data_IF_653876129216
#
_entry.id   IF_653876129216
#
_cell.length_a   1.000
_cell.length_b   1.000
_cell.length_c   1.000
_cell.angle_alpha   90.00
_cell.angle_beta   90.00
_cell.angle_gamma   90.00
#
_symmetry.space_group_name_H-M   'P 1'
#
loop_
_entity.id
_entity.type
_entity.pdbx_description
1 polymer ?
#
# COMPACT_ATOMS: atom_id res chain seq x y z
N UNK A 1 -7.63 29.50 -27.55
CA UNK A 1 -7.12 30.56 -27.12
C UNK A 1 -6.81 31.45 -28.45
N UNK A 2 -6.40 32.61 -28.49
CA UNK A 2 -5.94 33.54 -29.54
C UNK A 2 -4.38 33.01 -30.12
N UNK A 3 -4.45 32.57 -31.46
CA UNK A 3 -2.58 31.65 -31.78
C UNK A 3 -2.01 33.06 -31.90
N UNK A 4 -0.92 32.98 -31.12
CA UNK A 4 0.31 34.01 -31.15
C UNK A 4 1.78 33.01 -32.44
N UNK A 5 2.34 33.83 -32.88
CA UNK A 5 2.84 32.96 -33.41
C UNK A 5 4.84 33.10 -32.70
N UNK A 6 5.45 32.45 -32.00
CA UNK A 6 6.87 32.25 -31.51
C UNK A 6 7.51 32.36 -32.25
N UNK A 7 9.29 32.99 -31.66
CA UNK A 7 8.96 33.58 -30.69
C UNK A 7 7.99 35.25 -30.14
N UNK A 8 7.58 35.36 -29.56
CA UNK A 8 6.42 36.65 -29.37
C UNK A 8 7.08 37.86 -29.61
N UNK A 9 6.57 38.51 -30.15
CA UNK A 9 6.68 40.17 -30.67
C UNK A 9 6.10 40.81 -29.15
N UNK A 10 7.24 41.08 -28.46
CA UNK A 10 6.72 42.71 -27.55
C UNK A 10 6.09 43.37 -28.09
N UNK A 11 6.36 43.53 -28.53
CA UNK A 11 5.83 45.51 -29.61
C UNK A 11 4.66 45.38 -29.71
N UNK A 12 3.88 43.65 -30.13
CA UNK A 12 2.29 44.01 -30.52
C UNK A 12 1.44 43.29 -28.61
N UNK A 13 2.03 43.88 -28.06
CA UNK A 13 1.52 43.25 -26.57
C UNK A 13 1.41 44.74 -25.52
N UNK A 14 0.30 44.83 -25.62
CA UNK A 14 -0.18 46.03 -25.08
C UNK A 14 0.33 46.49 -23.82
N UNK A 15 0.04 45.67 -23.05
CA UNK A 15 0.49 45.85 -21.57
C UNK A 15 2.08 45.12 -20.93
N UNK A 16 2.92 44.91 -22.25
CA UNK A 16 4.34 44.50 -21.73
C UNK A 16 4.72 44.77 -20.59
N UNK A 17 4.94 46.29 -20.69
CA UNK A 17 5.85 47.57 -20.13
C UNK A 17 5.61 46.97 -18.28
N UNK A 18 4.24 47.02 -18.13
CA UNK A 18 3.98 47.19 -16.66
C UNK A 18 4.03 45.64 -16.44
N UNK A 19 3.48 44.29 -16.70
CA UNK A 19 4.08 43.25 -16.71
C UNK A 19 5.70 42.49 -16.23
N UNK A 20 6.58 43.85 -17.04
CA UNK A 20 8.07 43.37 -17.15
C UNK A 20 8.87 43.60 -16.09
N UNK A 21 8.01 45.24 -15.65
CA UNK A 21 8.58 46.05 -14.56
C UNK A 21 8.19 44.82 -13.34
N UNK A 22 7.58 44.19 -12.93
CA UNK A 22 7.02 43.81 -11.81
C UNK A 22 6.98 42.37 -11.70
N UNK A 23 7.12 41.35 -12.60
CA UNK A 23 7.53 39.88 -12.75
C UNK A 23 8.54 39.59 -13.41
N UNK A 24 8.95 40.08 -14.95
CA UNK A 24 10.38 39.62 -15.37
C UNK A 24 11.72 40.39 -15.03
N UNK A 25 12.04 40.34 -13.20
CA UNK A 25 12.76 41.24 -12.72
C UNK A 25 14.20 40.39 -13.06
N UNK A 26 14.19 39.35 -13.76
CA UNK A 26 15.26 38.48 -14.45
C UNK A 26 15.54 38.17 -15.79
N UNK A 27 16.73 38.85 -16.57
CA UNK A 27 16.18 38.46 -17.72
C UNK A 27 16.35 37.23 -18.51
N UNK A 28 16.82 36.05 -17.75
CA UNK A 28 15.62 34.51 -18.12
C UNK A 28 14.09 34.56 -18.02
N UNK A 29 13.74 35.35 -17.62
CA UNK A 29 12.24 35.25 -17.44
C UNK A 29 11.77 35.39 -18.85
N UNK A 30 12.37 37.25 -19.17
CA UNK A 30 11.99 37.19 -20.88
C UNK A 30 12.41 36.36 -21.57
N UNK A 31 13.69 36.69 -21.71
CA UNK A 31 13.72 35.26 -22.59
C UNK A 31 12.89 34.06 -22.77
N UNK A 32 12.56 33.26 -21.67
CA UNK A 32 12.07 32.23 -21.47
C UNK A 32 10.84 32.58 -22.39
N UNK A 33 9.57 33.70 -22.10
CA UNK A 33 8.30 34.27 -22.39
C UNK A 33 8.38 34.61 -23.70
N UNK A 34 9.54 35.25 -24.22
CA UNK A 34 9.48 35.45 -25.78
C UNK A 34 9.62 33.85 -26.49
N UNK A 35 10.61 33.02 -26.11
CA UNK A 35 10.30 31.56 -26.72
C UNK A 35 9.13 30.38 -26.54
N UNK A 36 8.77 30.61 -25.40
CA UNK A 36 7.78 29.81 -24.90
C UNK A 36 6.45 30.56 -25.15
N UNK A 37 6.64 31.75 -24.94
CA UNK A 37 5.06 32.51 -24.87
C UNK A 37 4.22 32.22 -23.26
N UNK A 38 5.22 31.33 -22.65
CA UNK A 38 4.98 31.55 -21.30
C UNK A 38 6.10 31.14 -20.48
N UNK A 39 5.90 32.02 -19.15
CA UNK A 39 7.57 32.04 -18.22
C UNK A 39 6.61 31.62 -16.63
N UNK A 40 7.64 30.73 -16.55
CA UNK A 40 7.35 30.09 -14.53
C UNK A 40 7.93 31.13 -13.95
N UNK A 41 7.78 31.89 -13.02
CA UNK A 41 8.23 32.52 -12.49
C UNK A 41 7.94 32.20 -10.63
N UNK A 42 9.74 32.43 -10.30
CA UNK A 42 9.63 31.45 -8.74
C UNK A 42 8.61 32.72 -7.89
N UNK A 43 7.26 32.33 -7.27
CA UNK A 43 6.87 32.78 -6.22
C UNK A 43 7.05 32.36 -4.79
N UNK A 44 8.29 32.11 -4.06
CA UNK A 44 8.39 31.35 -3.42
C UNK A 44 7.86 30.03 -2.38
N UNK A 45 7.87 29.92 -1.40
CA UNK A 45 7.29 28.84 -0.72
C UNK A 45 5.83 29.22 0.35
N UNK A 46 4.75 28.79 -0.34
CA UNK A 46 3.63 29.63 0.62
C UNK A 46 2.67 27.91 0.79
N UNK A 47 2.60 28.45 1.96
CA UNK A 47 1.22 26.71 2.74
C UNK A 47 0.01 27.27 2.47
N UNK A 48 0.00 28.73 2.36
CA UNK A 48 -2.01 29.05 2.34
C UNK A 48 -1.97 29.13 0.57
N UNK A 49 -2.74 28.82 -0.10
CA UNK A 49 -3.03 28.89 -1.48
C UNK A 49 -3.90 30.10 -1.78
N UNK A 50 -4.58 30.74 -0.55
CA UNK A 50 -5.11 32.17 -0.94
C UNK A 50 -4.49 33.16 -0.95
N UNK A 51 -3.14 32.80 -0.22
CA UNK A 51 -2.02 34.17 -0.69
C UNK A 51 -1.43 34.59 -1.60
N UNK A 52 -1.38 33.45 -2.77
CA UNK A 52 -1.50 33.85 -4.32
C UNK A 52 -2.18 34.78 -4.87
N UNK A 53 -3.19 34.11 -4.67
CA UNK A 53 -4.31 34.89 -5.35
C UNK A 53 -5.01 36.26 -4.75
N UNK A 54 -4.51 36.58 -3.51
CA UNK A 54 -4.86 37.87 -2.42
C UNK A 54 -3.90 39.18 -3.10
N UNK A 55 -2.21 38.48 -3.42
CA UNK A 55 -1.34 39.09 -3.94
C UNK A 55 -1.39 39.15 -5.44
N UNK A 56 -2.29 38.42 -6.08
CA UNK A 56 -2.66 38.50 -7.67
C UNK A 56 -3.44 39.84 -7.39
N UNK A 57 -4.71 40.31 -6.66
CA UNK A 57 -6.24 40.79 -6.85
C UNK A 57 -5.27 42.13 -6.11
N UNK A 58 -4.22 42.44 -5.30
CA UNK A 58 -3.80 43.51 -4.63
C UNK A 58 -2.62 44.08 -5.86
N UNK A 59 -2.21 43.27 -6.47
CA UNK A 59 -1.11 43.91 -8.22
C UNK A 59 -2.54 44.28 -9.12
N UNK A 60 -3.66 43.93 -9.28
CA UNK A 60 -4.48 43.95 -10.07
C UNK A 60 -4.42 42.98 -11.36
N UNK A 61 -3.48 42.27 -11.21
CA UNK A 61 -3.30 40.82 -12.16
C UNK A 61 -4.51 40.43 -12.63
N UNK A 62 -5.00 40.08 -13.54
CA UNK A 62 -5.92 39.20 -13.86
C UNK A 62 -5.79 37.62 -12.92
N UNK A 63 -6.34 37.02 -12.34
CA UNK A 63 -7.10 36.05 -11.75
C UNK A 63 -7.07 34.88 -12.81
N UNK A 64 -6.44 33.96 -12.88
CA UNK A 64 -7.04 32.70 -13.57
C UNK A 64 -6.84 31.45 -12.65
N UNK A 65 -8.18 31.19 -12.38
CA UNK A 65 -8.56 30.06 -11.43
C UNK A 65 -8.76 28.55 -12.13
N UNK A 66 -7.58 28.05 -11.86
CA UNK A 66 -7.51 26.61 -12.08
C UNK A 66 -8.69 25.86 -11.66
N UNK A 67 -8.78 24.41 -12.17
CA UNK A 67 -9.00 23.15 -11.75
C UNK A 67 -8.64 23.13 -10.21
N UNK A 68 -7.24 23.06 -9.96
CA UNK A 68 -6.45 22.82 -8.61
C UNK A 68 -6.93 23.45 -7.47
N UNK A 69 -7.69 24.79 -7.55
CA UNK A 69 -8.50 25.70 -6.23
C UNK A 69 -9.63 24.29 -5.87
N UNK A 70 -10.66 24.59 -6.66
CA UNK A 70 -11.49 23.47 -6.40
C UNK A 70 -11.25 22.13 -5.86
N UNK A 71 -10.39 21.62 -6.91
CA UNK A 71 -9.40 20.06 -6.24
C UNK A 71 -8.47 20.26 -5.00
N UNK A 72 -8.23 21.13 -4.99
CA UNK A 72 -7.16 21.31 -3.76
C UNK A 72 -8.33 21.85 -1.91
N UNK A 73 -9.33 21.92 -2.29
CA UNK A 73 -10.58 22.41 -1.50
C UNK A 73 -11.21 20.97 -1.34
N UNK A 74 -11.54 20.04 -2.35
CA UNK A 74 -11.43 18.79 -2.39
C UNK A 74 -11.05 17.86 -1.54
N UNK A 75 -9.96 18.10 -2.05
CA UNK A 75 -8.99 17.00 -1.35
C UNK A 75 -8.67 17.39 0.48
N UNK A 76 -8.81 18.66 0.90
CA UNK A 76 -8.78 19.17 2.14
C UNK A 76 -10.02 18.69 3.00
N UNK A 77 -11.34 18.94 2.29
CA UNK A 77 -13.08 18.45 2.82
C UNK A 77 -12.82 17.15 3.03
N UNK A 78 -12.28 16.15 2.10
CA UNK A 78 -11.88 14.71 1.86
C UNK A 78 -10.76 14.34 2.59
N UNK A 79 -10.00 15.14 3.24
CA UNK A 79 -8.82 14.35 4.38
C UNK A 79 -9.53 14.68 5.84
N UNK A 80 -10.16 15.91 5.99
CA UNK A 80 -10.29 16.04 7.15
C UNK A 80 -11.72 15.32 7.88
N UNK A 81 -12.43 15.55 7.01
CA UNK A 81 -13.63 14.06 6.74
C UNK A 81 -13.46 12.72 7.20
N UNK A 82 -12.61 12.06 6.80
CA UNK A 82 -12.09 10.47 6.88
C UNK A 82 -11.52 10.74 8.30
N UNK A 83 -10.28 12.18 8.63
CA UNK A 83 -9.23 12.46 9.49
C UNK A 83 -11.00 12.05 10.82
N UNK A 84 -11.71 12.73 10.63
CA UNK A 84 -12.64 13.01 12.06
C UNK A 84 -13.35 11.25 12.21
N UNK A 85 -14.01 10.68 11.26
CA UNK A 85 -13.92 9.18 11.20
C UNK A 85 -12.97 8.38 11.46
N UNK A 86 -12.18 8.50 11.13
CA UNK A 86 -10.95 7.18 12.07
C UNK A 86 -10.77 7.83 12.99
N UNK A 87 -10.97 8.65 13.63
CA UNK A 87 -10.28 9.14 15.13
C UNK A 87 -11.39 8.60 15.78
N UNK A 88 -13.15 9.38 15.75
CA UNK A 88 -13.98 9.27 16.33
C UNK A 88 -14.54 8.35 16.60
N UNK A 89 -14.57 7.72 15.41
CA UNK A 89 -15.45 6.49 15.51
C UNK A 89 -14.93 5.06 15.48
N UNK A 90 -13.92 5.05 13.94
CA UNK A 90 -13.27 3.70 14.05
C UNK A 90 -12.14 3.30 14.29
N UNK A 91 -11.27 4.23 15.11
CA UNK A 91 -10.58 3.61 15.92
C UNK A 91 -11.64 3.01 17.38
N UNK A 92 -12.93 3.30 18.11
CA UNK A 92 -13.46 2.72 19.11
C UNK A 92 -13.89 1.11 18.31
N UNK A 93 -14.48 0.96 17.29
CA UNK A 93 -15.51 0.03 16.60
C UNK A 93 -13.74 -0.88 16.42
N UNK A 94 -13.06 -0.58 15.83
CA UNK A 94 -11.93 -1.76 15.34
C UNK A 94 -11.57 -2.34 16.53
N UNK A 95 -10.83 -1.12 17.91
CA UNK A 95 -10.78 -2.24 19.26
C UNK A 95 -11.52 -2.99 19.69
N UNK A 96 -12.70 -2.44 19.61
CA UNK A 96 -14.33 -3.54 19.99
C UNK A 96 -13.79 -4.71 19.22
N UNK A 97 -13.71 -5.09 17.86
CA UNK A 97 -13.84 -5.65 16.98
C UNK A 97 -12.41 -6.79 16.92
N UNK A 98 -11.26 -6.13 17.49
CA UNK A 98 -10.41 -6.99 17.72
C UNK A 98 -10.15 -7.38 19.11
N UNK A 99 -10.91 -7.06 19.89
CA UNK A 99 -10.61 -7.93 21.71
C UNK A 99 -12.01 -8.89 21.29
N UNK A 100 -13.25 -8.70 20.85
CA UNK A 100 -14.32 -9.68 20.37
C UNK A 100 -13.65 -10.91 19.49
N UNK A 101 -12.92 -10.74 18.98
CA UNK A 101 -12.29 -11.74 17.84
C UNK A 101 -10.93 -12.25 18.60
N UNK A 102 -10.36 -11.40 18.92
CA UNK A 102 -9.08 -12.06 20.12
C UNK A 102 -9.91 -13.20 21.25
N UNK A 103 -10.82 -12.89 21.69
CA UNK A 103 -11.77 -13.71 23.00
C UNK A 103 -11.82 -14.93 22.22
N UNK A 104 -12.38 -15.08 21.33
CA UNK A 104 -13.25 -16.35 20.60
C UNK A 104 -11.94 -16.69 19.96
N UNK A 105 -11.00 -16.69 19.28
CA UNK A 105 -9.58 -17.13 19.21
C UNK A 105 -8.91 -17.86 20.25
N UNK A 106 -9.10 -17.42 21.41
CA UNK A 106 -8.53 -17.74 22.86
C UNK A 106 -9.78 -19.08 23.21
N UNK A 107 -10.68 -18.77 22.68
CA UNK A 107 -11.74 -19.85 23.05
C UNK A 107 -11.58 -21.06 22.62
N UNK A 108 -11.55 -20.89 21.02
CA UNK A 108 -11.12 -21.88 19.85
C UNK A 108 -9.90 -22.40 20.17
N UNK A 109 -8.51 -22.11 20.80
CA UNK A 109 -7.36 -22.49 20.73
C UNK A 109 -7.82 -23.45 22.13
N UNK A 110 -8.74 -23.45 23.07
CA UNK A 110 -8.92 -24.44 24.07
C UNK A 110 -9.52 -25.56 23.93
N UNK A 111 -10.37 -25.48 22.61
CA UNK A 111 -11.45 -26.79 22.40
C UNK A 111 -10.57 -27.55 20.89
N UNK A 112 -10.32 -27.07 20.04
CA UNK A 112 -9.68 -26.82 18.99
C UNK A 112 -8.52 -28.10 19.11
N UNK A 113 -7.99 -29.05 18.12
CA UNK A 113 -6.60 -30.04 18.22
C UNK A 113 -6.50 -29.50 16.77
N UNK A 114 -4.99 -30.51 16.22
CA UNK A 114 -4.57 -30.47 15.16
C UNK A 114 -4.17 -29.12 14.52
N UNK A 115 -4.71 -29.26 13.42
CA UNK A 115 -3.96 -27.50 12.53
C UNK A 115 -4.86 -26.40 12.99
N UNK A 116 -6.19 -27.13 12.93
CA UNK A 116 -7.20 -25.78 13.68
C UNK A 116 -6.73 -25.19 14.75
N UNK A 117 -6.09 -25.75 15.67
CA UNK A 117 -5.57 -25.59 17.05
C UNK A 117 -4.52 -24.75 16.52
N UNK A 118 -3.73 -24.97 16.43
CA UNK A 118 -2.28 -23.93 15.53
C UNK A 118 -3.16 -22.56 14.68
N UNK A 119 -4.11 -22.92 14.47
CA UNK A 119 -4.36 -21.76 13.60
C UNK A 119 -5.26 -20.82 14.59
N UNK A 120 -5.89 -21.14 15.39
CA UNK A 120 -6.58 -20.45 16.40
C UNK A 120 -5.51 -19.99 17.15
N UNK A 121 -4.82 -20.63 17.81
CA UNK A 121 -2.88 -19.99 18.25
C UNK A 121 -2.53 -18.62 17.70
N UNK A 122 -2.43 -18.94 16.51
CA UNK A 122 -2.06 -17.93 15.84
C UNK A 122 -2.78 -16.58 15.66
N UNK A 123 -3.99 -17.45 15.48
CA UNK A 123 -5.14 -15.95 15.41
C UNK A 123 -5.01 -14.92 16.53
N UNK A 124 -5.23 -15.90 17.89
CA UNK A 124 -4.59 -15.56 18.74
C UNK A 124 -3.21 -14.19 18.76
N UNK A 125 -1.96 -14.55 18.66
CA UNK A 125 -0.98 -13.95 18.15
C UNK A 125 -1.32 -12.66 17.62
N UNK A 126 -2.02 -13.00 16.19
CA UNK A 126 -2.62 -11.81 15.08
C UNK A 126 -3.00 -10.89 16.18
N UNK A 127 -4.18 -11.18 16.65
CA UNK A 127 -4.81 -10.12 17.43
C UNK A 127 -4.26 -9.40 18.17
N UNK A 128 -3.46 -9.96 19.13
CA UNK A 128 -2.51 -9.25 20.38
C UNK A 128 -1.96 -8.59 19.59
N UNK A 129 -1.26 -8.73 18.36
CA UNK A 129 -0.07 -7.72 17.74
C UNK A 129 -0.95 -6.63 17.64
N UNK A 130 -1.80 -6.58 16.90
CA UNK A 130 -2.67 -5.21 16.81
C UNK A 130 -3.79 -4.77 17.86
N UNK A 131 -3.80 -5.21 19.04
CA UNK A 131 -4.14 -5.19 20.35
C UNK A 131 -2.92 -3.92 21.29
N UNK A 132 -1.20 -4.69 20.81
CA UNK A 132 -0.60 -4.22 21.08
C UNK A 132 -0.66 -2.18 20.68
N UNK A 133 -0.60 -2.42 19.54
CA UNK A 133 -0.59 -1.28 18.72
C UNK A 133 -1.61 -0.40 19.07
N UNK A 134 -2.75 -1.19 19.28
CA UNK A 134 -3.98 -0.06 19.10
C UNK A 134 -4.50 0.32 21.22
N UNK A 135 -4.67 -0.58 21.80
CA UNK A 135 -4.28 -0.71 23.10
C UNK A 135 -2.68 -0.99 23.86
N UNK A 136 -1.61 0.02 24.22
CA UNK A 136 -0.46 -0.48 24.61
C UNK A 136 -0.64 -1.16 25.95
N UNK A 137 -1.53 -0.59 26.93
CA UNK A 137 -2.32 -1.59 27.91
C UNK A 137 -2.21 -3.19 28.02
N UNK A 138 -2.75 -3.22 26.78
CA UNK A 138 -2.83 -4.81 26.53
C UNK A 138 -1.94 -5.94 27.79
N UNK A 139 -2.71 -6.94 27.76
CA UNK A 139 -1.60 -7.89 28.56
C UNK A 139 -1.68 -9.07 27.20
N UNK A 140 -0.01 -9.42 26.97
CA UNK A 140 -0.16 -10.36 25.93
C UNK A 140 -0.07 -12.00 26.85
N UNK A 141 -0.94 -13.12 25.97
CA UNK A 141 -0.79 -14.03 26.87
C UNK A 141 0.25 -14.82 26.38
N UNK A 142 0.65 -15.44 27.70
CA UNK A 142 2.38 -16.07 27.55
C UNK A 142 2.49 -16.92 26.73
N UNK A 143 1.76 -17.87 26.16
CA UNK A 143 1.75 -19.02 25.27
C UNK A 143 1.61 -18.50 23.71
N UNK A 144 1.46 -16.97 23.34
CA UNK A 144 1.74 -16.18 22.29
C UNK A 144 3.02 -15.10 21.91
N UNK A 145 3.48 -14.97 23.04
CA UNK A 145 4.25 -13.56 23.36
C UNK A 145 5.47 -13.69 22.85
N UNK A 146 6.19 -14.51 22.38
CA UNK A 146 7.56 -14.64 21.27
C UNK A 146 7.66 -13.79 20.42
N UNK A 147 6.06 -14.76 19.54
CA UNK A 147 5.51 -13.66 18.26
C UNK A 147 5.27 -12.54 18.33
N UNK A 148 4.60 -12.01 19.64
CA UNK A 148 3.78 -10.87 19.77
C UNK A 148 4.92 -9.93 19.96
N UNK A 149 5.97 -10.29 20.79
CA UNK A 149 7.41 -9.37 21.31
C UNK A 149 7.70 -8.62 19.96
N UNK A 150 8.19 -9.71 19.25
CA UNK A 150 8.77 -9.98 17.71
C UNK A 150 8.49 -8.93 17.03
N UNK A 151 6.54 -9.24 16.99
CA UNK A 151 6.12 -8.13 15.13
C UNK A 151 6.24 -6.74 16.39
N UNK A 152 5.46 -6.65 17.31
CA UNK A 152 5.61 -5.35 18.30
C UNK A 152 7.41 -4.70 18.16
N UNK A 153 8.18 -5.25 18.16
CA UNK A 153 9.63 -4.62 18.60
C UNK A 153 9.67 -4.24 17.00
N UNK A 154 9.97 -4.82 16.06
CA UNK A 154 10.25 -4.21 14.26
C UNK A 154 9.10 -3.20 14.14
N UNK A 155 7.58 -3.43 14.48
CA UNK A 155 6.84 -2.21 14.21
C UNK A 155 7.44 -1.22 14.59
N UNK A 156 7.71 -0.93 16.05
CA UNK A 156 8.33 0.01 16.97
C UNK A 156 9.20 0.82 16.44
N UNK A 157 10.71 -0.04 15.84
CA UNK A 157 11.62 0.56 15.53
C UNK A 157 11.49 0.88 13.88
N UNK A 158 10.61 0.35 13.20
CA UNK A 158 10.22 0.24 11.63
C UNK A 158 11.34 -0.38 10.97
N UNK A 159 12.38 -1.47 11.32
CA UNK A 159 13.33 -2.03 10.85
C UNK A 159 13.44 -2.39 9.44
N UNK A 160 13.20 -1.98 8.04
CA UNK A 160 12.73 -2.50 7.13
C UNK A 160 12.26 -4.24 7.18
N UNK A 161 12.92 -4.46 5.84
CA UNK A 161 12.19 -5.85 5.49
C UNK A 161 13.71 -7.01 6.46
N UNK A 162 12.92 -7.81 7.27
CA UNK A 162 13.96 -8.38 7.68
C UNK A 162 14.57 -9.68 6.67
N UNK A 163 15.49 -10.53 7.00
CA UNK A 163 16.52 -11.50 5.55
C UNK A 163 15.04 -12.49 6.27
N UNK A 164 14.93 -13.14 5.11
CA UNK A 164 13.91 -14.50 4.97
C UNK A 164 14.17 -15.71 6.31
N UNK A 165 15.35 -16.04 6.45
CA UNK A 165 15.82 -16.36 7.56
C UNK A 165 15.48 -16.78 8.95
N UNK A 166 15.86 -15.47 9.10
CA UNK A 166 15.14 -14.38 10.63
C UNK A 166 13.58 -14.61 10.75
N UNK A 167 13.09 -14.05 9.58
CA UNK A 167 11.51 -14.08 9.36
C UNK A 167 10.57 -15.34 9.55
N UNK A 168 11.23 -16.46 9.14
CA UNK A 168 10.99 -17.51 8.93
C UNK A 168 10.85 -18.39 10.44
N UNK A 169 11.98 -17.82 11.42
CA UNK A 169 11.95 -18.79 12.53
C UNK A 169 11.32 -17.42 13.38
N UNK A 170 11.55 -16.22 13.35
CA UNK A 170 10.83 -15.45 14.53
C UNK A 170 9.76 -14.31 14.38
N UNK A 171 9.02 -14.41 13.08
CA UNK A 171 7.67 -13.52 12.80
C UNK A 171 6.58 -14.78 12.39
N UNK A 172 5.20 -13.84 12.87
CA UNK A 172 4.36 -14.84 13.16
C UNK A 172 3.61 -15.56 11.97
N UNK A 173 3.79 -15.06 11.16
CA UNK A 173 3.94 -14.91 9.59
C UNK A 173 4.69 -15.67 8.82
N UNK A 174 5.65 -16.08 9.36
CA UNK A 174 7.21 -17.11 8.65
C UNK A 174 7.60 -16.22 6.91
N UNK A 175 7.22 -15.27 7.10
CA UNK A 175 7.45 -14.22 5.75
C UNK A 175 8.61 -13.47 6.01
N UNK A 176 8.97 -12.57 4.85
CA UNK A 176 9.44 -10.89 5.43
C UNK A 176 8.32 -9.95 5.21
N UNK A 177 8.40 -9.10 6.34
CA UNK A 177 7.70 -7.98 6.27
C UNK A 177 8.40 -6.32 6.01
N UNK A 178 8.14 -5.25 5.27
CA UNK A 178 8.60 -4.27 5.36
C UNK A 178 7.47 -3.22 6.80
N UNK A 179 8.28 -3.80 7.72
CA UNK A 179 8.20 -2.63 9.35
C UNK A 179 8.59 -1.32 8.92
N UNK A 180 9.03 -0.19 8.15
CA UNK A 180 9.23 0.31 7.71
C UNK A 180 7.70 1.18 7.03
N UNK A 181 7.02 0.72 7.02
CA UNK A 181 5.64 0.78 6.14
C UNK A 181 4.82 1.31 7.81
N UNK A 182 4.58 1.03 8.76
CA UNK A 182 4.28 1.27 10.10
C UNK A 182 4.60 2.62 10.76
N UNK A 183 5.02 3.17 10.17
CA UNK A 183 6.18 4.47 10.47
C UNK A 183 4.61 5.91 10.16
N UNK A 184 3.42 6.31 11.46
CA UNK A 184 2.90 7.13 10.92
C UNK A 184 3.05 8.25 10.17
N UNK A 185 2.59 9.01 9.55
CA UNK A 185 2.70 9.97 8.23
C UNK A 185 1.38 10.82 7.98
N UNK A 186 1.59 11.50 7.36
CA UNK A 186 0.15 12.49 7.01
C UNK A 186 -0.71 12.85 8.21
N UNK A 187 -2.04 13.14 7.95
CA UNK A 187 -2.98 13.58 8.91
C UNK A 187 -3.03 12.64 10.23
N UNK A 188 -2.10 10.97 10.12
CA UNK A 188 -2.07 10.19 10.96
C UNK A 188 -1.20 10.64 12.29
N UNK A 189 -0.27 11.60 12.00
CA UNK A 189 0.95 12.63 13.32
C UNK A 189 -0.22 13.33 13.91
N UNK A 190 -1.08 13.23 13.59
CA UNK A 190 -1.86 14.93 14.42
C UNK A 190 -2.50 14.38 15.59
N UNK A 191 -2.75 12.96 15.87
CA UNK A 191 -2.97 12.88 17.38
C UNK A 191 -2.08 11.41 18.01
N UNK A 192 -2.04 11.13 18.90
CA UNK A 192 -1.91 9.59 19.33
C UNK A 192 -2.85 8.57 19.33
N UNK A 193 -4.17 9.04 19.13
CA UNK A 193 -5.20 7.99 18.60
C UNK A 193 -5.24 7.47 16.79
N UNK A 194 -4.60 8.54 16.34
CA UNK A 194 -4.37 8.78 14.86
C UNK A 194 -3.35 7.45 14.75
N UNK A 195 -2.36 7.82 15.17
CA UNK A 195 -1.21 7.03 15.44
C UNK A 195 -1.02 5.35 15.87
N UNK A 196 -2.29 5.41 16.53
CA UNK A 196 -1.95 4.06 17.22
C UNK A 196 -3.23 3.15 16.15
N UNK A 197 -4.65 4.11 15.60
CA UNK A 197 -5.12 3.29 14.72
C UNK A 197 -4.31 3.01 13.10
N UNK A 198 -3.43 4.13 12.75
CA UNK A 198 -2.67 3.61 11.77
C UNK A 198 -1.84 2.70 11.88
N UNK A 199 -0.87 2.27 12.95
CA UNK A 199 -0.07 1.28 12.91
C UNK A 199 -0.88 -0.38 13.35
N UNK A 200 -2.26 -0.22 13.68
CA UNK A 200 -3.24 -1.39 13.99
C UNK A 200 -3.93 -1.65 12.53
N UNK A 201 -4.29 -0.67 11.79
CA UNK A 201 -4.97 -0.56 10.53
C UNK A 201 -3.82 -1.06 9.09
N UNK A 202 -2.49 -0.99 9.26
CA UNK A 202 -1.32 -0.91 8.71
C UNK A 202 -0.83 -2.36 8.49
N UNK A 203 -0.85 -3.31 9.91
CA UNK A 203 -0.88 -4.51 10.57
C UNK A 203 -2.16 -5.23 10.02
N UNK A 204 -3.55 -5.20 10.13
CA UNK A 204 -4.41 -5.79 9.31
C UNK A 204 -4.52 -5.46 7.38
N UNK A 205 -3.87 -4.21 7.08
CA UNK A 205 -3.80 -4.08 5.99
C UNK A 205 -2.71 -4.90 5.28
N UNK A 206 -1.66 -5.45 5.63
CA UNK A 206 -0.73 -5.42 5.02
C UNK A 206 -0.14 -6.89 5.36
N UNK A 207 -0.59 -7.88 6.47
CA UNK A 207 -0.58 -9.37 6.88
C UNK A 207 -0.92 -10.29 6.23
N UNK A 208 -0.47 -10.88 5.19
CA UNK A 208 -1.04 -11.35 4.21
C UNK A 208 -1.76 -13.07 4.59
N UNK A 209 -2.48 -13.86 5.05
CA UNK A 209 -2.67 -14.87 5.05
C UNK A 209 -2.68 -15.81 3.68
N UNK A 210 -1.48 -16.12 3.14
CA UNK A 210 -0.86 -16.68 1.85
C UNK A 210 -1.99 -18.25 1.49
N UNK A 211 -2.31 -17.78 0.29
CA UNK A 211 -3.10 -19.39 -0.15
C UNK A 211 -2.03 -20.64 -0.71
N UNK A 212 -1.30 -19.52 -1.21
CA UNK A 212 -0.39 -21.17 -1.77
C UNK A 212 0.86 -21.33 -0.77
N UNK A 213 1.33 -22.73 -1.05
CA UNK A 213 2.68 -23.00 -0.32
C UNK A 213 2.70 -23.86 -1.46
N UNK A 214 4.51 -24.42 -1.11
CA UNK A 214 5.14 -24.94 -2.05
C UNK A 214 6.12 -25.63 -1.40
N UNK A 215 6.71 -26.51 -1.53
CA UNK A 215 7.88 -27.75 -1.28
C UNK A 215 9.28 -26.57 -1.53
N UNK A 216 9.23 -26.13 -2.78
CA UNK A 216 10.31 -24.66 -3.22
C UNK A 216 9.67 -23.81 -2.54
N UNK A 217 9.95 -23.18 -1.33
CA UNK A 217 9.85 -22.15 -1.15
C UNK A 217 10.75 -21.05 -0.22
N UNK A 218 10.83 -19.34 -0.99
CA UNK A 218 11.73 -18.72 -0.21
C UNK A 218 11.15 -17.40 -1.08
N UNK A 219 12.11 -16.86 -0.72
CA UNK A 219 12.36 -15.35 -1.59
C UNK A 219 11.75 -15.34 -2.65
N UNK A 220 11.04 -14.83 -3.89
CA UNK A 220 10.83 -14.46 -5.00
C UNK A 220 11.88 -14.28 -5.66
N UNK A 221 13.30 -15.17 -6.11
CA UNK A 221 13.91 -15.47 -7.05
C UNK A 221 14.09 -16.81 -7.42
N UNK A 222 13.96 -16.74 -8.96
CA UNK A 222 13.85 -18.61 -9.23
C UNK A 222 15.21 -19.25 -8.50
N UNK A 223 14.49 -20.41 -8.20
CA UNK A 223 13.86 -21.43 -8.53
C UNK A 223 12.85 -21.89 -7.21
N UNK A 224 12.10 -20.34 -6.44
CA UNK A 224 10.97 -20.92 -5.27
C UNK A 224 9.38 -20.76 -6.49
N UNK A 225 8.75 -21.34 -6.13
CA UNK A 225 7.25 -21.98 -6.65
C UNK A 225 6.35 -21.09 -5.57
N UNK A 226 6.83 -20.61 -4.02
CA UNK A 226 6.02 -19.96 -3.45
C UNK A 226 6.60 -19.06 -2.12
N UNK A 227 5.87 -18.29 -1.89
CA UNK A 227 6.13 -17.34 -0.73
C UNK A 227 6.47 -18.23 0.79
N UNK A 228 5.92 -19.28 0.39
CA UNK A 228 6.00 -19.97 2.08
C UNK A 228 5.77 -21.61 1.65
N UNK A 229 6.06 -22.34 2.77
CA UNK A 229 5.88 -23.42 2.73
C UNK A 229 4.14 -24.45 2.74
N UNK A 230 3.63 -25.45 2.50
CA UNK A 230 2.64 -25.87 2.57
C UNK A 230 2.15 -25.90 3.97
N UNK A 231 2.63 -26.22 4.57
CA UNK A 231 2.16 -26.35 6.07
C UNK A 231 1.53 -25.31 6.76
N UNK A 232 2.38 -24.11 6.63
CA UNK A 232 2.63 -22.55 6.99
C UNK A 232 0.81 -22.22 6.24
N UNK A 233 1.04 -22.11 4.21
CA UNK A 233 -0.37 -21.83 4.24
C UNK A 233 -1.47 -22.08 4.50
N UNK A 234 -1.08 -23.81 5.06
CA UNK A 234 -2.41 -24.52 4.99
C UNK A 234 -2.71 -23.48 6.60
N UNK A 235 -2.25 -23.66 7.55
CA UNK A 235 -2.74 -22.69 8.58
C UNK A 235 -3.13 -21.41 9.08
N UNK A 236 -2.66 -20.68 7.68
CA UNK A 236 -2.85 -19.43 7.31
C UNK A 236 -3.97 -19.12 6.55
N UNK A 237 -4.45 -20.38 5.71
CA UNK A 237 -6.07 -20.55 5.08
C UNK A 237 -6.79 -20.53 6.18
N UNK A 238 -6.50 -21.36 7.29
CA UNK A 238 -7.41 -21.95 8.32
C UNK A 238 -7.79 -21.07 9.23
N UNK A 239 -6.59 -19.90 9.50
CA UNK A 239 -6.88 -18.77 10.58
C UNK A 239 -7.94 -17.90 9.53
N UNK A 240 -7.61 -17.70 8.10
CA UNK A 240 -8.54 -16.69 7.59
C UNK A 240 -9.98 -17.17 7.79
N UNK A 241 -10.08 -18.58 7.43
CA UNK A 241 -11.57 -19.00 7.15
C UNK A 241 -12.44 -19.27 9.01
N UNK A 242 -11.35 -19.35 10.20
CA UNK A 242 -11.77 -18.95 11.49
C UNK A 242 -11.80 -17.40 11.40
N UNK A 243 -11.38 -16.80 11.45
CA UNK A 243 -11.95 -15.12 11.49
C UNK A 243 -13.40 -14.74 10.55
N UNK A 244 -13.10 -15.71 9.29
CA UNK A 244 -14.12 -15.32 8.45
C UNK A 244 -15.45 -15.77 8.92
N UNK A 245 -15.67 -16.96 9.61
CA UNK A 245 -16.64 -17.75 10.79
C UNK A 245 -16.90 -16.64 11.64
N UNK A 246 -16.29 -16.37 12.69
CA UNK A 246 -16.18 -15.95 13.92
C UNK A 246 -16.77 -14.59 13.78
N UNK A 247 -16.40 -13.78 12.52
CA UNK A 247 -17.07 -12.33 11.92
C UNK A 247 -18.24 -12.34 12.03
N UNK A 248 -19.04 -13.47 11.22
CA UNK A 248 -20.35 -13.95 11.04
C UNK A 248 -21.12 -14.37 12.13
N UNK A 249 -20.52 -14.42 13.07
CA UNK A 249 -21.55 -15.01 14.14
C UNK A 249 -21.75 -14.33 16.11
N UNK A 250 -20.23 -13.55 15.50
CA UNK A 250 -20.37 -12.81 16.81
C UNK A 250 -20.83 -11.56 16.89
N UNK A 251 -21.29 -10.72 18.19
CA UNK A 251 -21.78 -9.53 18.38
C UNK A 251 -20.44 -8.87 19.30
N UNK A 252 -20.21 -7.49 18.96
CA UNK A 252 -19.92 -6.71 20.05
C UNK A 252 -20.76 -6.27 21.31
N UNK A 253 -19.58 -5.96 21.91
CA UNK A 253 -20.65 -6.10 23.62
C UNK A 253 -21.83 -5.05 23.63
N UNK A 254 -21.99 -4.00 22.80
CA UNK A 254 -22.99 -3.15 22.35
C UNK A 254 -24.17 -3.62 21.51
N UNK A 255 -23.96 -5.24 20.97
CA UNK A 255 -24.69 -5.74 20.57
C UNK A 255 -24.99 -5.50 19.36
N UNK A 256 -24.20 -4.70 18.54
CA UNK A 256 -23.67 -4.71 16.78
C UNK A 256 -23.22 -5.86 17.01
N UNK A 257 -23.44 -6.36 15.11
CA UNK A 257 -23.13 -7.88 14.86
C UNK A 257 -21.50 -7.01 14.58
N UNK A 258 -20.22 -7.90 14.51
CA UNK A 258 -18.75 -7.86 14.37
C UNK A 258 -18.71 -7.76 13.13
N UNK A 259 -19.81 -8.57 11.70
CA UNK A 259 -19.48 -8.34 10.51
C UNK A 259 -19.94 -7.16 9.81
N UNK A 260 -21.36 -6.36 10.57
CA UNK A 260 -21.64 -5.29 10.09
C UNK A 260 -20.70 -3.91 10.41
N UNK A 261 -20.11 -4.29 11.65
CA UNK A 261 -18.76 -2.92 12.04
C UNK A 261 -17.87 -2.83 11.24
N UNK A 262 -17.10 -4.44 10.87
CA UNK A 262 -16.15 -4.48 10.11
C UNK A 262 -16.94 -3.69 8.59
N UNK A 263 -17.92 -4.00 8.26
CA UNK A 263 -18.44 -3.91 6.81
C UNK A 263 -18.39 -2.51 6.97
N UNK A 264 -19.12 -1.32 7.55
CA UNK A 264 -18.85 -0.61 7.85
C UNK A 264 -17.31 0.41 7.72
N UNK A 265 -16.32 -0.24 8.42
CA UNK A 265 -15.20 0.49 8.21
C UNK A 265 -14.80 0.28 6.91
N UNK A 266 -15.03 -0.80 6.34
CA UNK A 266 -14.52 -1.44 5.40
C UNK A 266 -15.33 -0.76 3.70
N UNK A 267 -16.54 -0.28 3.91
CA UNK A 267 -17.11 0.25 3.08
C UNK A 267 -17.26 1.56 2.82
N UNK A 268 -16.82 2.40 4.19
CA UNK A 268 -16.27 3.70 3.94
C UNK A 268 -14.70 4.02 3.43
N UNK A 269 -14.18 2.84 4.05
CA UNK A 269 -12.68 3.20 3.98
C UNK A 269 -12.36 2.81 1.84
N UNK A 270 -12.92 2.11 1.67
CA UNK A 270 -13.38 1.73 0.15
C UNK A 270 -14.08 2.79 -0.69
N UNK A 271 -14.92 3.94 0.24
CA UNK A 271 -15.28 4.90 -0.67
C UNK A 271 -14.27 5.66 -0.68
N UNK A 272 -13.18 6.03 0.29
CA UNK A 272 -12.36 7.32 0.36
C UNK A 272 -11.13 6.45 -1.08
N UNK A 273 -10.54 4.90 -0.33
CA UNK A 273 -9.79 4.99 -1.12
C UNK A 273 -9.20 3.79 -2.04
N UNK A 274 -11.08 3.54 -2.56
CA UNK A 274 -11.33 1.98 -3.74
C UNK A 274 -10.98 0.55 -2.52
N UNK A 275 -11.59 -0.27 -3.31
CA UNK A 275 -12.33 -1.94 -2.97
C UNK A 275 -10.72 -2.20 -2.74
N UNK A 276 -11.70 -3.71 -1.71
CA UNK A 276 -9.77 -4.58 -1.17
C UNK A 276 -9.29 -5.17 -2.80
N UNK A 277 -8.01 -5.38 -3.04
CA UNK A 277 -7.49 -6.12 -3.87
C UNK A 277 -6.99 -7.61 -3.79
N UNK A 278 -7.04 -7.70 -2.53
CA UNK A 278 -6.88 -8.99 -1.62
C UNK A 278 -8.43 -10.05 -1.32
N UNK A 279 -8.53 -11.24 -0.83
CA UNK A 279 -9.41 -11.84 -0.26
C UNK A 279 -9.92 -11.20 1.05
N UNK A 280 -11.47 -11.24 0.74
CA UNK A 280 -12.11 -10.52 2.39
C UNK A 280 -13.01 -11.98 3.14
N UNK A 281 -13.43 -11.53 4.06
CA UNK A 281 -14.38 -12.43 5.09
C UNK A 281 -15.34 -12.92 3.74
N UNK A 282 -15.98 -12.42 3.10
CA UNK A 282 -16.63 -12.07 2.57
C UNK A 282 -16.62 -13.17 1.26
N UNK A 283 -15.19 -13.43 0.68
CA UNK A 283 -15.02 -14.59 0.00
C UNK A 283 -14.76 -15.81 0.05
N UNK A 284 -13.99 -15.83 1.88
CA UNK A 284 -14.06 -16.95 2.31
C UNK A 284 -15.63 -17.53 2.87
N UNK A 285 -16.11 -16.77 3.29
CA UNK A 285 -17.78 -17.17 3.77
C UNK A 285 -18.36 -17.70 2.85
N UNK A 286 -18.19 -16.69 1.47
CA UNK A 286 -19.02 -17.79 0.68
C UNK A 286 -18.67 -19.08 -0.33
N UNK A 287 -17.08 -19.49 0.09
CA UNK A 287 -16.59 -20.43 -0.20
C UNK A 287 -16.51 -21.15 0.70
N UNK A 288 -16.71 -20.77 2.26
CA UNK A 288 -17.19 -22.11 3.21
C UNK A 288 -18.67 -22.74 3.14
N UNK A 289 -19.77 -21.39 2.46
CA UNK A 289 -20.86 -22.09 2.47
C UNK A 289 -21.12 -23.08 1.09
N UNK A 290 -20.28 -23.00 -0.01
CA UNK A 290 -20.44 -23.60 -1.18
C UNK A 290 -20.15 -25.27 -0.61
N UNK A 291 -18.88 -25.23 0.14
CA UNK A 291 -18.18 -26.63 0.23
C UNK A 291 -19.10 -26.93 1.78
N UNK A 292 -19.15 -26.70 2.97
CA UNK A 292 -19.83 -27.14 4.01
C UNK A 292 -20.78 -26.70 3.96
N UNK A 293 -21.91 -26.13 3.43
CA UNK A 293 -23.25 -25.42 3.63
C UNK A 293 -23.23 -24.27 4.93
N UNK A 294 -24.43 -23.72 5.17
CA UNK A 294 -24.89 -22.93 6.04
C UNK A 294 -24.28 -23.14 7.42
N UNK A 295 -24.34 -23.90 8.38
CA UNK A 295 -23.98 -23.98 9.32
C UNK A 295 -22.37 -25.27 9.05
N UNK A 296 -21.15 -23.89 9.30
CA UNK A 296 -20.01 -24.31 8.83
C UNK A 296 -19.07 -24.79 10.50
N UNK A 297 -18.76 -25.99 10.49
CA UNK A 297 -17.94 -26.43 11.61
C UNK A 297 -16.07 -26.95 11.46
N UNK A 298 -15.87 -26.47 12.03
CA UNK A 298 -14.75 -25.91 12.33
C UNK A 298 -13.76 -27.29 12.11
N UNK A 299 -14.41 -28.10 12.48
CA UNK A 299 -13.48 -29.98 12.41
C UNK A 299 -13.78 -30.46 11.28
N UNK A 300 -15.02 -29.38 9.67
CA UNK A 300 -14.97 -30.23 8.60
C UNK A 300 -13.59 -29.62 7.81
N UNK A 301 -12.65 -28.67 8.17
CA UNK A 301 -11.65 -28.44 7.19
C UNK A 301 -10.79 -28.98 7.73
N UNK A 302 -10.77 -30.02 8.79
CA UNK A 302 -9.68 -31.43 8.98
C UNK A 302 -9.81 -32.17 7.99
N UNK A 303 -10.73 -31.96 7.12
CA UNK A 303 -11.02 -33.08 6.38
C UNK A 303 -10.16 -32.77 4.62
N UNK A 304 -8.92 -33.53 4.54
CA UNK A 304 -8.08 -33.13 3.29
C UNK A 304 -8.79 -32.69 1.63
N UNK A 305 -9.99 -33.96 1.79
CA UNK A 305 -10.56 -33.57 0.48
C UNK A 305 -11.47 -32.47 -0.04
N UNK A 306 -12.57 -31.96 1.62
CA UNK A 306 -12.96 -30.59 1.63
C UNK A 306 -12.05 -29.32 1.86
N UNK A 307 -11.41 -29.79 2.59
CA UNK A 307 -10.14 -28.76 2.51
C UNK A 307 -9.44 -28.13 1.04
N UNK A 308 -8.96 -29.41 0.67
CA UNK A 308 -8.89 -29.31 -0.77
C UNK A 308 -10.17 -28.76 -2.16
N UNK A 309 -11.11 -28.61 -2.02
CA UNK A 309 -12.28 -28.30 -2.40
C UNK A 309 -12.27 -26.66 -2.45
N UNK A 310 -12.48 -26.76 -0.50
CA UNK A 310 -12.45 -25.20 0.18
C UNK A 310 -11.27 -23.96 -0.75
N UNK A 311 -10.34 -25.12 -0.65
CA UNK A 311 -8.88 -24.12 -1.54
C UNK A 311 -8.75 -24.12 -2.96
N UNK A 312 -9.42 -25.17 -3.86
CA UNK A 312 -10.09 -24.85 -4.79
C UNK A 312 -11.17 -24.06 -5.41
N UNK A 313 -11.82 -23.55 -4.52
CA UNK A 313 -13.28 -22.55 -5.18
C UNK A 313 -12.61 -20.94 -4.63
N UNK A 314 -11.84 -20.82 -3.45
CA UNK A 314 -10.50 -19.82 -3.33
C UNK A 314 -9.96 -19.63 -4.77
N UNK A 315 -8.92 -20.28 -5.18
CA UNK A 315 -8.07 -20.34 -6.29
C UNK A 315 -9.11 -19.85 -7.54
N UNK A 316 -10.02 -20.03 -7.70
CA UNK A 316 -10.61 -19.66 -8.68
C UNK A 316 -10.97 -17.61 -8.70
N UNK A 317 -11.33 -17.56 -7.52
CA UNK A 317 -10.91 -16.09 -7.26
C UNK A 317 -9.86 -15.31 -7.98
N UNK A 318 -9.74 -13.79 -8.10
CA UNK A 318 -8.97 -13.24 -8.99
C UNK A 318 -7.56 -13.04 -7.74
N UNK A 319 -6.35 -13.10 -8.62
CA UNK A 319 -5.42 -12.62 -7.50
C UNK A 319 -5.26 -10.54 -7.14
N UNK A 320 -4.22 -10.29 -6.38
CA UNK A 320 -4.30 -8.87 -6.40
C UNK A 320 -3.53 -8.32 -7.52
N UNK A 321 -4.27 -7.60 -8.08
CA UNK A 321 -3.55 -6.83 -9.39
C UNK A 321 -2.87 -5.66 -8.81
N UNK A 322 -2.20 -4.88 -7.61
CA UNK A 322 -1.25 -4.47 -7.17
C UNK A 322 -0.24 -5.01 -6.51
N UNK A 323 0.86 -5.33 -6.50
CA UNK A 323 2.09 -4.91 -5.55
C UNK A 323 1.94 -4.52 -4.52
N UNK A 324 2.38 -5.33 -3.31
CA UNK A 324 2.12 -4.71 -1.94
C UNK A 324 3.68 -4.86 -0.98
N UNK A 325 4.63 -5.54 -1.79
CA UNK A 325 5.82 -5.84 -1.08
C UNK A 325 6.25 -7.36 -0.01
N UNK A 326 4.67 -8.46 -0.48
CA UNK A 326 4.28 -9.03 0.67
C UNK A 326 5.28 -10.20 0.77
N UNK A 327 6.31 -10.78 1.59
CA UNK A 327 7.11 -11.82 2.00
C UNK A 327 8.07 -10.84 1.35
N UNK A 328 8.73 -9.54 1.34
CA UNK A 328 9.97 -9.53 0.77
C UNK A 328 10.15 -9.75 -0.87
N UNK A 329 8.37 -10.36 -1.62
CA UNK A 329 8.98 -10.70 -3.10
C UNK A 329 8.81 -9.16 -4.24
N UNK A 330 9.71 -9.15 -4.62
CA UNK A 330 10.08 -8.07 -5.49
C UNK A 330 11.41 -7.25 -5.02
N UNK A 331 11.93 -7.55 -3.66
CA UNK A 331 12.96 -6.71 -3.47
C UNK A 331 14.14 -7.47 -3.50
N UNK A 332 14.76 -7.78 -4.69
CA UNK A 332 16.22 -7.84 -4.70
C UNK A 332 16.86 -6.66 -6.23
N UNK A 333 17.14 -5.37 -5.04
CA UNK A 333 17.34 -4.25 -5.73
C UNK A 333 18.60 -4.41 -6.37
N UNK A 334 18.99 -5.41 -5.88
CA UNK A 334 20.63 -5.52 -6.39
C UNK A 334 21.04 -6.42 -7.62
N UNK A 335 19.95 -7.10 -8.28
CA UNK A 335 20.26 -8.10 -8.65
C UNK A 335 21.45 -8.98 -8.91
N UNK A 336 21.73 -8.89 -7.28
CA UNK A 336 22.51 -9.41 -6.93
C UNK A 336 22.63 -11.16 -6.88
N UNK A 337 21.40 -11.80 -6.95
CA UNK A 337 21.20 -13.01 -7.23
C UNK A 337 21.62 -13.52 -8.97
N UNK A 338 21.32 -12.02 -10.23
CA UNK A 338 21.60 -12.07 -11.22
C UNK A 338 19.62 -12.05 -11.60
N UNK A 339 18.47 -11.74 -10.46
CA UNK A 339 17.06 -11.36 -10.64
C UNK A 339 17.05 -10.54 -10.91
N UNK A 340 16.05 -9.97 -12.02
CA UNK A 340 16.14 -8.55 -12.09
C UNK A 340 14.56 -8.54 -12.74
N UNK A 341 13.39 -8.29 -12.21
CA UNK A 341 12.02 -7.91 -12.91
C UNK A 341 12.12 -6.86 -13.77
N UNK A 342 12.05 -7.14 -14.90
CA UNK A 342 12.01 -6.20 -16.24
C UNK A 342 10.89 -6.39 -17.02
N UNK A 343 9.84 -6.64 -16.63
CA UNK A 343 8.56 -6.93 -17.04
C UNK A 343 7.06 -7.15 -15.99
N UNK A 344 6.09 -6.60 -16.47
CA UNK A 344 4.53 -6.86 -16.15
C UNK A 344 4.52 -7.89 -15.78
N UNK A 345 4.75 -8.75 -16.51
CA UNK A 345 4.50 -10.45 -16.90
C UNK A 345 5.34 -11.15 -15.74
N UNK A 346 6.39 -10.60 -14.98
CA UNK A 346 7.32 -11.28 -14.12
C UNK A 346 6.25 -10.40 -12.69
N UNK A 347 5.94 -9.45 -12.55
CA UNK A 347 5.20 -8.68 -11.85
C UNK A 347 4.15 -9.63 -11.33
N UNK A 348 3.13 -9.90 -12.54
CA UNK A 348 1.92 -10.84 -12.32
C UNK A 348 1.56 -11.71 -11.46
N UNK A 349 3.14 -13.09 -12.28
CA UNK A 349 3.52 -13.98 -11.55
C UNK A 349 3.92 -13.93 -10.26
N UNK A 350 3.97 -13.09 -9.68
CA UNK A 350 4.45 -12.63 -8.00
C UNK A 350 3.36 -12.51 -7.73
N UNK A 351 2.53 -12.01 -7.94
CA UNK A 351 0.79 -10.90 -7.79
C UNK A 351 0.08 -12.82 -6.87
N UNK A 352 0.55 -13.83 -8.49
CA UNK A 352 -0.10 -15.10 -8.17
C UNK A 352 0.40 -15.53 -6.47
N UNK A 353 1.34 -15.52 -6.15
CA UNK A 353 2.10 -15.91 -4.88
C UNK A 353 1.78 -15.35 -3.83
N UNK A 354 1.06 -13.79 -3.65
CA UNK A 354 0.46 -12.96 -2.95
C UNK A 354 -0.84 -13.30 -2.57
N UNK A 355 -1.12 -14.06 -3.48
CA UNK A 355 -3.06 -14.42 -3.15
C UNK A 355 -3.09 -14.93 -1.89
N UNK A 356 -4.18 -14.19 -1.17
CA UNK A 356 -4.56 -14.54 0.33
C UNK A 356 -5.78 -13.65 0.62
N UNK A 357 -6.12 -13.92 2.25
CA UNK A 357 -6.89 -13.06 2.86
C UNK A 357 -5.93 -12.20 3.55
N UNK A 358 -6.66 -10.83 3.73
CA UNK A 358 -6.20 -9.79 4.62
C UNK A 358 -7.37 -8.99 5.32
N UNK A 359 -7.31 -9.10 6.37
CA UNK A 359 -8.71 -8.60 7.31
C UNK A 359 -8.68 -7.38 6.84
N UNK A 360 -7.87 -6.39 6.43
CA UNK A 360 -8.05 -4.72 5.96
C UNK A 360 -7.53 -5.11 4.43
N UNK A 361 -7.75 -5.34 3.51
CA UNK A 361 -7.03 -5.49 2.37
C UNK A 361 -6.72 -4.12 1.54
N UNK A 362 -5.43 -4.47 1.24
CA UNK A 362 -4.58 -2.89 0.38
C UNK A 362 -5.54 -2.59 -0.95
N UNK A 363 -5.69 -1.67 -1.22
CA UNK A 363 -6.97 -1.21 -2.13
C UNK A 363 -6.26 -0.82 -3.54
N UNK A 364 -7.11 -1.31 -4.28
CA UNK A 364 -7.10 -0.82 -5.50
C UNK A 364 -7.57 0.37 -6.10
N UNK A 365 -6.63 1.17 -6.48
CA UNK A 365 -6.83 2.68 -7.31
C UNK A 365 -6.35 2.67 -8.50
N UNK A 366 -7.11 2.69 -9.54
CA UNK A 366 -6.84 2.77 -11.21
C UNK A 366 -5.47 3.35 -10.78
N UNK A 367 -5.04 4.43 -10.02
CA UNK A 367 -3.37 4.80 -10.38
C UNK A 367 -2.38 3.89 -9.52
N UNK A 368 -2.47 3.33 -8.89
CA UNK A 368 -1.75 2.55 -7.99
C UNK A 368 -1.47 0.96 -9.15
N UNK A 369 -2.56 1.21 -9.68
CA UNK A 369 -2.34 -0.19 -10.80
C UNK A 369 -1.39 0.09 -12.05
N UNK A 370 -1.89 1.61 -12.32
CA UNK A 370 -1.11 2.13 -13.58
C UNK A 370 0.28 2.51 -13.40
N UNK A 371 0.72 3.08 -12.25
CA UNK A 371 1.27 3.80 -11.91
C UNK A 371 2.45 2.94 -11.54
N UNK A 372 1.85 1.48 -10.81
CA UNK A 372 3.42 0.22 -10.46
C UNK A 372 3.72 -0.34 -11.42
N UNK A 373 2.94 -0.01 -13.01
CA UNK A 373 3.41 -0.49 -13.99
C UNK A 373 4.75 -0.11 -14.48
N UNK A 374 4.73 1.42 -14.18
CA UNK A 374 5.92 2.66 -14.23
C UNK A 374 7.42 2.41 -13.49
N UNK A 375 6.97 2.08 -12.51
CA UNK A 375 8.17 2.14 -11.15
C UNK A 375 8.52 0.72 -11.20
N UNK A 376 10.07 0.81 -10.23
CA UNK A 376 10.66 -0.72 -9.81
C UNK A 376 9.25 -0.94 -8.70
N UNK A 377 9.13 -2.40 -8.64
CA UNK A 377 10.06 -3.33 -9.50
C UNK A 377 9.37 -3.55 -10.75
N UNK A 378 8.53 -2.74 -11.57
CA UNK A 378 7.85 -3.57 -12.75
C UNK A 378 9.03 -2.96 -14.14
N UNK A 379 9.74 -2.13 -13.75
CA UNK A 379 10.77 -1.62 -15.29
C UNK A 379 11.81 -1.70 -14.28
N UNK A 380 12.29 -2.80 -13.63
CA UNK A 380 13.92 -3.57 -13.34
C UNK A 380 14.41 -2.15 -12.22
N UNK A 381 15.97 -2.20 -12.06
CA UNK A 381 16.88 -1.74 -11.57
C UNK A 381 18.23 -1.64 -11.90
N UNK A 382 18.73 -0.72 -11.88
CA UNK A 382 19.94 -0.68 -12.17
C UNK A 382 21.31 -0.40 -11.62
N UNK A 383 22.17 -1.52 -11.89
CA UNK A 383 23.26 -1.89 -10.73
C UNK A 383 24.64 -0.91 -10.53
N UNK A 384 24.12 0.66 -10.79
CA UNK A 384 25.48 2.29 -10.20
C UNK A 384 24.34 2.93 -10.18
N UNK A 385 24.98 3.90 -9.75
CA UNK A 385 24.33 5.24 -9.44
C UNK A 385 23.92 5.89 -10.96
N UNK A 386 23.15 6.18 -11.67
CA UNK A 386 22.43 6.93 -12.66
C UNK A 386 22.61 8.59 -12.29
N UNK A 387 22.44 9.29 -13.52
CA UNK A 387 22.81 10.80 -12.97
C UNK A 387 21.44 10.92 -12.72
N UNK A 388 21.20 12.11 -11.35
CA UNK A 388 20.09 12.38 -10.80
C UNK A 388 19.05 13.12 -11.62
N UNK A 389 17.93 12.76 -11.29
CA UNK A 389 16.88 12.93 -12.18
C UNK A 389 15.60 12.51 -11.33
N UNK A 390 14.05 13.35 -11.31
CA UNK A 390 12.86 13.34 -11.05
C UNK A 390 12.41 11.63 -10.68
N UNK A 391 12.35 11.13 -11.47
CA UNK A 391 12.39 9.83 -11.72
C UNK A 391 13.27 8.62 -10.84
N UNK A 392 15.12 8.86 -10.18
CA UNK A 392 15.58 7.96 -9.82
C UNK A 392 15.56 7.92 -8.47
N UNK A 393 15.16 7.00 -8.10
CA UNK A 393 15.96 7.03 -6.08
C UNK A 393 16.88 5.73 -5.62
N UNK A 394 17.77 6.43 -5.06
CA UNK A 394 18.80 5.36 -4.92
C UNK A 394 18.56 4.61 -3.29
N UNK A 395 18.91 3.70 -4.01
CA UNK A 395 18.46 2.06 -2.82
C UNK A 395 20.35 2.05 -2.52
N UNK A 396 20.54 2.25 -1.10
CA UNK A 396 21.53 1.83 -0.75
C UNK A 396 21.84 0.48 -0.50
N UNK A 397 22.70 -0.10 -0.71
CA UNK A 397 23.82 -1.72 -0.46
C UNK A 397 24.59 -1.97 0.48
N UNK A 398 23.95 -2.23 1.41
CA UNK A 398 25.84 -2.32 2.39
C UNK A 398 26.50 -3.96 1.84
N UNK A 399 25.56 -4.89 0.80
CA UNK A 399 26.81 -5.80 0.04
C UNK A 399 27.28 -5.85 -1.05
N UNK A 400 26.81 -4.45 -1.47
CA UNK A 400 28.22 -3.74 -2.58
C UNK A 400 28.36 -2.37 -2.18
N UNK A 401 29.23 -2.33 -1.58
CA UNK A 401 30.37 -1.34 -1.38
C UNK A 401 29.78 -0.42 -0.78
N UNK A 402 29.80 0.67 0.22
CA UNK A 402 29.02 1.86 0.73
C UNK A 402 28.76 2.87 -0.49
N UNK A 403 29.76 2.91 -0.95
CA UNK A 403 29.50 4.05 -2.49
C UNK A 403 28.96 3.48 -3.29
N UNK A 404 28.42 2.11 -3.82
CA UNK A 404 27.61 2.20 -4.84
C UNK A 404 26.37 2.00 -4.76
N UNK A 405 25.57 3.11 -4.53
CA UNK A 405 24.33 2.96 -4.74
C UNK A 405 23.31 2.64 -6.04
N UNK A 406 22.17 1.31 -5.90
CA UNK A 406 21.81 1.10 -7.28
C UNK A 406 20.44 2.26 -7.16
N UNK A 407 20.58 2.36 -9.05
CA UNK A 407 19.05 3.62 -9.01
C UNK A 407 17.85 2.58 -9.71
N UNK A 408 17.03 2.89 -9.42
CA UNK A 408 15.22 2.28 -9.35
C UNK A 408 15.10 3.65 -10.11
N UNK A 409 13.69 3.38 -10.69
CA UNK A 409 12.93 4.15 -11.27
C UNK A 409 11.63 4.31 -10.15
N UNK A 410 11.90 5.00 -9.14
CA UNK A 410 10.72 5.25 -7.74
C UNK A 410 9.64 6.25 -8.07
N UNK A 411 9.44 6.63 -9.32
CA UNK A 411 8.64 7.85 -9.70
C UNK A 411 8.32 7.64 -11.45
N UNK A 412 6.92 7.86 -11.11
CA UNK A 412 6.49 7.67 -12.99
C UNK A 412 5.61 9.38 -13.26
N UNK A 413 6.49 9.92 -14.63
CA UNK A 413 6.37 11.30 -14.65
C UNK A 413 4.98 11.29 -15.47
N UNK A 414 4.12 12.60 -15.08
CA UNK A 414 2.91 12.68 -16.45
C UNK A 414 3.16 12.37 -17.71
N UNK A 415 3.70 12.14 -18.39
CA UNK A 415 4.08 11.90 -19.83
C UNK A 415 4.25 10.63 -20.00
N UNK A 416 5.03 9.84 -18.89
CA UNK A 416 4.53 8.34 -18.89
C UNK A 416 3.23 7.28 -18.97
N UNK A 417 2.32 8.35 -18.55
CA UNK A 417 0.85 8.01 -18.75
C UNK A 417 0.44 8.35 -20.07
N UNK A 418 0.89 9.39 -21.08
CA UNK A 418 0.49 10.07 -22.60
C UNK A 418 0.77 8.74 -23.21
N UNK A 419 2.22 8.78 -22.58
CA UNK A 419 2.78 7.92 -23.92
C UNK A 419 2.42 6.08 -23.99
N UNK A 420 1.94 5.62 -22.71
CA UNK A 420 1.07 4.15 -22.90
C UNK A 420 0.19 4.49 -23.62
N UNK A 421 -0.73 5.57 -23.40
CA UNK A 421 -1.67 5.63 -24.21
C UNK A 421 -1.52 6.18 -25.78
N UNK A 422 -0.26 5.86 -26.07
CA UNK A 422 0.27 5.70 -27.30
C UNK A 422 0.39 7.51 -28.15
N UNK A 423 0.82 8.18 -27.33
CA UNK A 423 1.18 9.88 -27.51
C UNK A 423 2.75 9.75 -27.85
N UNK A 424 3.42 9.29 -29.45
CA UNK A 424 4.66 9.59 -29.96
C UNK A 424 5.58 10.65 -29.63
N UNK A 425 4.50 11.65 -29.20
CA UNK A 425 5.20 13.09 -28.98
C UNK A 425 5.93 12.84 -27.83
N UNK A 426 5.02 12.21 -26.49
CA UNK A 426 5.42 11.98 -24.70
C UNK A 426 6.42 10.86 -25.07
N UNK A 427 6.30 9.41 -25.80
CA UNK A 427 7.73 8.96 -25.48
C UNK A 427 9.27 9.65 -26.50
N UNK A 428 8.66 10.28 -27.30
CA UNK A 428 10.05 11.20 -28.20
C UNK A 428 10.71 11.92 -26.86
N UNK A 429 9.67 12.43 -25.90
CA UNK A 429 10.53 13.62 -25.00
C UNK A 429 11.12 12.37 -23.80
N UNK A 430 10.29 11.11 -23.62
CA UNK A 430 10.74 10.61 -22.39
C UNK A 430 12.30 9.96 -22.72
N UNK A 431 12.59 9.68 -24.35
CA UNK A 431 13.72 9.31 -24.33
C UNK A 431 14.79 10.61 -24.74
N UNK A 432 14.37 11.90 -24.98
CA UNK A 432 15.62 12.84 -25.42
C UNK A 432 15.66 13.30 -23.78
N UNK A 433 15.41 13.03 -22.52
CA UNK A 433 15.63 13.22 -21.19
C UNK A 433 15.67 12.30 -20.43
N UNK A 434 16.45 10.97 -21.50
CA UNK A 434 17.59 10.09 -20.99
C UNK A 434 16.94 8.94 -19.81
N UNK A 435 15.45 9.20 -19.84
CA UNK A 435 14.62 7.93 -19.08
C UNK A 435 14.20 6.86 -19.58
N UNK A 436 14.78 6.97 -20.82
CA UNK A 436 14.67 5.17 -21.64
C UNK A 436 16.10 4.40 -20.85
N UNK A 437 16.96 4.57 -20.04
CA UNK A 437 18.21 4.01 -19.45
C UNK A 437 17.49 3.18 -18.78
N UNK A 438 16.53 2.65 -17.97
CA UNK A 438 16.07 1.58 -17.68
C UNK A 438 15.62 0.59 -18.64
N UNK A 439 15.93 -0.77 -17.68
CA UNK A 439 15.13 -2.11 -18.32
C UNK A 439 13.78 -1.88 -18.92
#
# INVERSE_FOLDING_TARGET
>A
MPEYVLPLDFTKVTNFKNVAQHYLTKPEYKSSLQKNGFVVIDGGTIDDITIPYKRLREQDIPIYVTADTPLHLFHIQFDETLREIEEEVFYTDIVAVTRTLFKASQDDYKVFQGDIKEAAKRNVAYFSVALKQLDPEFSVPSYVKTWVDWECEQIENHRGVPDYGTARELSLFKIPEDYSQYKPRGHYTRSEVLEKYFKGMMWYGRMTFLLKGHEKFGDIIPPAEALTDRETAKIQTLQAALIAARCGQLKLPDGRSVADVWNRIYAVTAFYAGFADDLTLYDYRNAMRTIFGSTFSAQEMENETQYAQFLFELAKLKPPAIFSGTGGAGIDPGGYQGHQFTSVKQLDQILEYTMGFRFMGQRYIPDSYILGQLVSPAVGTIPRKIPERFTVVYIPDERIQPDLAYSIRGFPRGLDVFSVFGSKRAEKHIIDYTDHEYP
#
